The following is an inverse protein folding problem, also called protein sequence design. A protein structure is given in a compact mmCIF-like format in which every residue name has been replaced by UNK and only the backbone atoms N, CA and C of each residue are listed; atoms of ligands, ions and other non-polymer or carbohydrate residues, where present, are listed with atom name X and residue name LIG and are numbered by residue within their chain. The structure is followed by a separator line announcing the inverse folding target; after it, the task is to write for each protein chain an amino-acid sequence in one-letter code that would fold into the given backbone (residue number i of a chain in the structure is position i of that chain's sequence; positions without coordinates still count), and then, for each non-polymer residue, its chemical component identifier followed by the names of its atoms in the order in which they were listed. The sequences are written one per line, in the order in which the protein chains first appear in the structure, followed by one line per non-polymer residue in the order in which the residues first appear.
data_IF_159389543401
#
_entry.id   IF_159389543401
#
_cell.length_a   1.000
_cell.length_b   1.000
_cell.length_c   1.000
_cell.angle_alpha   90.00
_cell.angle_beta   90.00
_cell.angle_gamma   90.00
#
_symmetry.space_group_name_H-M   'P 1'
#
loop_
_entity.id
_entity.type
_entity.pdbx_description
1 polymer ?
#
# COMPACT_ATOMS: atom_id res chain seq x y z
N UNK A 1 -12.38 -6.96 -14.01
CA UNK A 1 -11.04 -5.96 -13.75
C UNK A 1 -10.58 -7.08 -12.97
N UNK A 2 -9.44 -7.68 -13.71
CA UNK A 2 -8.78 -8.26 -13.13
C UNK A 2 -7.62 -8.59 -11.79
N UNK A 3 -6.97 -9.42 -11.58
CA UNK A 3 -6.39 -8.45 -10.02
C UNK A 3 -4.43 -7.95 -10.74
N UNK A 4 -4.67 -7.10 -9.20
CA UNK A 4 -3.55 -6.07 -9.90
C UNK A 4 -2.15 -6.24 -8.77
N UNK A 5 -1.47 -6.01 -9.05
CA UNK A 5 0.02 -5.73 -8.29
C UNK A 5 0.06 -5.04 -7.35
N UNK A 6 -0.45 -4.39 -6.09
CA UNK A 6 -0.15 -3.26 -5.75
C UNK A 6 1.37 -2.87 -5.03
N UNK A 7 2.09 -1.62 -5.43
CA UNK A 7 3.18 -1.12 -5.02
C UNK A 7 3.07 0.55 -4.57
N UNK A 8 3.69 0.10 -3.14
CA UNK A 8 3.61 1.52 -2.46
C UNK A 8 5.33 2.01 -2.29
N UNK A 9 5.55 3.18 -3.07
CA UNK A 9 6.97 3.65 -2.84
C UNK A 9 6.92 4.49 -2.32
N UNK A 10 8.37 5.37 -1.12
CA UNK A 10 8.26 6.38 -0.95
C UNK A 10 9.71 7.07 -2.04
N UNK A 11 9.08 8.27 -2.02
CA UNK A 11 10.36 8.74 -3.09
C UNK A 11 10.35 10.47 -2.36
N UNK A 12 11.60 10.54 -2.40
CA UNK A 12 12.50 11.79 -2.36
C UNK A 12 11.46 13.36 -2.82
N UNK A 13 11.36 13.14 -4.17
CA UNK A 13 10.72 14.13 -4.73
C UNK A 13 9.48 13.48 -5.59
N UNK A 14 8.19 14.08 -4.76
CA UNK A 14 7.19 13.32 -5.42
C UNK A 14 6.76 13.70 -6.69
N UNK A 15 6.90 15.44 -6.93
CA UNK A 15 7.16 15.99 -8.30
C UNK A 15 7.75 15.73 -9.35
N UNK A 16 8.89 15.57 -9.05
CA UNK A 16 9.27 14.76 -10.37
C UNK A 16 9.31 12.98 -10.00
N UNK A 17 9.25 12.15 -9.97
CA UNK A 17 8.41 10.93 -9.98
C UNK A 17 7.27 10.81 -10.53
N UNK A 18 6.03 12.04 -10.11
CA UNK A 18 4.96 11.99 -10.62
C UNK A 18 5.09 12.23 -12.33
N UNK A 19 5.85 13.60 -12.51
CA UNK A 19 6.36 13.46 -13.85
C UNK A 19 7.14 12.32 -14.75
N UNK A 20 8.07 11.95 -13.98
CA UNK A 20 8.19 10.36 -14.51
C UNK A 20 7.03 9.44 -15.34
N UNK A 21 6.02 8.90 -13.89
CA UNK A 21 5.63 8.01 -14.15
C UNK A 21 4.44 8.69 -15.36
N UNK A 22 4.08 10.06 -15.24
CA UNK A 22 3.05 10.22 -16.01
C UNK A 22 3.47 9.75 -17.58
N UNK A 23 4.78 9.95 -18.10
CA UNK A 23 5.33 9.59 -19.14
C UNK A 23 5.34 8.54 -19.51
N UNK A 24 5.94 7.86 -18.51
CA UNK A 24 6.10 6.07 -18.29
C UNK A 24 4.79 5.56 -18.90
N UNK A 25 3.64 5.93 -18.08
CA UNK A 25 2.70 5.28 -18.08
C UNK A 25 1.54 5.48 -19.18
N UNK A 26 2.07 6.95 -19.28
CA UNK A 26 1.52 7.42 -20.42
C UNK A 26 -0.09 8.10 -20.18
N UNK A 27 -0.42 8.89 -19.00
CA UNK A 27 -1.26 8.94 -18.21
C UNK A 27 -0.98 9.31 -17.32
N UNK A 28 -1.97 10.81 -16.94
CA UNK A 28 -2.11 11.22 -15.66
C UNK A 28 -2.60 10.50 -14.30
N UNK A 29 -2.08 10.59 -12.97
CA UNK A 29 -2.36 9.75 -11.64
C UNK A 29 -4.22 9.79 -11.98
N UNK A 30 -4.58 8.67 -11.37
CA UNK A 30 -5.90 8.59 -11.14
C UNK A 30 -6.53 9.19 -9.46
N UNK A 31 -5.28 9.83 -8.85
CA UNK A 31 -5.62 9.69 -7.49
C UNK A 31 -4.45 11.05 -7.27
N UNK A 32 -4.61 12.58 -6.72
CA UNK A 32 -3.77 12.81 -5.79
C UNK A 32 -4.10 13.53 -4.61
N UNK A 33 -3.42 13.41 -3.72
CA UNK A 33 -3.74 14.28 -2.77
C UNK A 33 -2.51 14.79 -1.76
N UNK A 34 -2.24 15.57 -0.75
CA UNK A 34 -1.03 16.22 -0.65
C UNK A 34 -0.30 15.64 0.25
N UNK A 35 1.23 15.20 -0.98
CA UNK A 35 2.36 14.04 -0.05
C UNK A 35 1.66 12.86 -0.82
N UNK A 36 0.78 12.56 -1.76
CA UNK A 36 0.57 11.46 -2.29
C UNK A 36 -0.23 11.46 -3.78
N UNK A 37 0.52 10.50 -4.65
CA UNK A 37 0.12 9.95 -5.87
C UNK A 37 -0.17 8.57 -6.16
N UNK A 38 -0.94 8.31 -7.03
CA UNK A 38 -1.75 6.95 -7.49
C UNK A 38 -1.90 6.48 -8.99
N UNK A 39 -1.43 6.07 -9.29
CA UNK A 39 -1.47 5.55 -10.81
C UNK A 39 -2.28 3.77 -10.72
N UNK A 40 -2.99 4.20 -11.87
CA UNK A 40 -3.60 2.24 -12.75
C UNK A 40 -3.61 2.97 -14.05
N UNK A 41 -2.59 2.54 -14.56
CA UNK A 41 -2.33 2.25 -16.17
C UNK A 41 -3.46 1.26 -16.50
N UNK A 42 -4.01 1.79 -17.83
CA UNK A 42 -4.98 0.69 -18.20
C UNK A 42 -4.49 -0.41 -18.96
N UNK A 43 -3.41 -0.38 -19.51
CA UNK A 43 -2.21 -1.16 -20.27
C UNK A 43 -1.48 -2.40 -19.08
N UNK A 44 -1.36 -2.27 -18.33
CA UNK A 44 -0.45 -3.41 -17.10
C UNK A 44 -1.53 -2.95 -15.62
N UNK A 45 -1.30 -4.23 -15.08
CA UNK A 45 -1.96 -5.11 -14.16
C UNK A 45 -1.01 -4.13 -12.78
N UNK A 46 -0.76 -2.77 -12.42
CA UNK A 46 -0.15 -2.26 -11.88
C UNK A 46 -1.56 -1.38 -11.15
N UNK A 47 -0.99 -1.58 -9.67
CA UNK A 47 -1.55 -0.31 -9.20
C UNK A 47 -0.72 0.45 -7.59
N UNK A 48 0.15 1.64 -8.77
CA UNK A 48 1.93 2.33 -8.11
C UNK A 48 1.07 3.37 -7.20
N UNK A 49 0.90 3.39 -5.97
CA UNK A 49 1.18 4.38 -5.00
C UNK A 49 2.49 5.33 -4.58
N UNK A 50 2.37 6.65 -4.75
CA UNK A 50 3.93 7.18 -4.56
C UNK A 50 3.62 8.23 -2.94
N UNK A 51 4.03 8.31 -1.90
CA UNK A 51 4.26 8.98 -1.25
C UNK A 51 5.41 9.76 -1.11
N UNK A 52 5.34 10.89 -1.10
CA UNK A 52 6.43 11.95 -0.50
C UNK A 52 7.53 11.17 0.73
N UNK A 53 8.43 10.83 0.66
CA UNK A 53 9.78 10.27 1.64
C UNK A 53 10.32 11.60 2.54
N UNK A 54 11.42 10.67 3.19
CA UNK A 54 11.79 12.05 4.01
C UNK A 54 12.52 12.77 3.20
N UNK A 55 13.46 14.14 3.59
CA UNK A 55 14.26 14.94 2.31
C UNK A 55 15.55 14.10 2.29
N UNK A 56 15.65 14.19 1.35
CA UNK A 56 17.29 13.55 0.98
C UNK A 56 17.16 11.70 1.40
N UNK A 57 15.99 11.43 0.98
CA UNK A 57 15.90 9.83 0.89
C UNK A 57 15.77 9.49 -0.95
N UNK A 58 16.48 8.26 -1.16
CA UNK A 58 16.24 7.39 -2.08
C UNK A 58 14.98 7.04 -2.08
N UNK A 59 14.55 6.48 -3.53
CA UNK A 59 12.98 5.95 -3.72
C UNK A 59 12.77 4.15 -3.29
N UNK A 60 12.09 4.58 -2.36
CA UNK A 60 12.27 3.04 -1.12
C UNK A 60 10.56 2.56 -1.40
N UNK A 61 10.70 1.88 -1.18
CA UNK A 61 9.00 0.60 -1.31
C UNK A 61 8.62 0.19 -0.11
N UNK A 62 8.09 0.71 0.29
CA UNK A 62 7.19 0.70 1.54
C UNK A 62 6.39 -0.62 1.88
N UNK A 63 5.96 -1.08 0.52
CA UNK A 63 5.23 -2.58 1.19
C UNK A 63 4.65 -3.00 -0.80
N UNK A 64 4.48 -4.09 -0.89
CA UNK A 64 3.82 -4.73 -1.97
C UNK A 64 2.62 -5.36 -1.37
N UNK A 65 1.51 -5.39 -2.56
CA UNK A 65 0.45 -5.65 -2.53
C UNK A 65 -0.16 -6.47 -3.77
N UNK A 66 -1.73 -6.81 -3.38
CA UNK A 66 -2.81 -7.61 -4.46
C UNK A 66 -3.64 -7.32 -3.94
N UNK A 67 -4.07 -6.20 -4.97
CA UNK A 67 -5.70 -5.81 -4.65
C UNK A 67 -6.78 -6.52 -5.62
N UNK A 68 -7.26 -7.41 -5.17
CA UNK A 68 -8.45 -8.15 -5.27
C UNK A 68 -9.98 -7.78 -5.56
N UNK A 69 -10.41 -8.08 -6.55
CA UNK A 69 -11.91 -7.15 -6.84
C UNK A 69 -13.40 -7.20 -6.11
N UNK A 70 -13.03 -8.39 -5.00
CA UNK A 70 -14.09 -9.03 -3.92
C UNK A 70 -13.85 -9.18 -2.48
N UNK A 71 -14.43 -8.76 -1.60
CA UNK A 71 -13.91 -9.29 -0.59
C UNK A 71 -14.12 -10.12 0.23
N UNK A 72 -14.90 -10.84 -0.28
CA UNK A 72 -14.71 -12.55 -0.26
C UNK A 72 -13.29 -13.30 -0.57
N UNK A 73 -12.39 -12.47 -1.60
CA UNK A 73 -11.45 -13.09 -2.12
C UNK A 73 -10.46 -12.90 -1.39
N UNK A 74 -10.69 -11.67 -0.80
CA UNK A 74 -9.21 -11.51 1.04
C UNK A 74 -10.10 -12.59 2.04
N UNK A 75 -10.97 -12.79 2.17
CA UNK A 75 -10.93 -13.78 3.38
C UNK A 75 -11.02 -15.48 2.99
N UNK A 76 -10.98 -15.79 1.78
CA UNK A 76 -10.69 -17.13 0.75
C UNK A 76 -8.58 -16.89 1.00
N UNK A 77 -8.18 -16.00 0.46
CA UNK A 77 -6.79 -16.10 0.49
C UNK A 77 -6.27 -16.21 1.96
N UNK A 78 -6.55 -15.24 2.79
CA UNK A 78 -6.75 -15.26 4.36
C UNK A 78 -6.63 -16.38 5.46
N UNK A 79 -7.63 -17.85 4.89
CA UNK A 79 -8.24 -18.97 5.41
C UNK A 79 -6.92 -19.59 4.68
N UNK A 80 -6.89 -19.48 3.51
CA UNK A 80 -5.60 -20.62 3.04
C UNK A 80 -3.60 -20.13 3.39
N UNK A 81 -4.30 -19.15 3.47
CA UNK A 81 -2.43 -18.43 4.05
C UNK A 81 -2.36 -18.91 5.65
N UNK A 82 -3.30 -19.22 6.17
CA UNK A 82 -3.46 -19.41 7.59
C UNK A 82 -3.57 -21.38 7.94
N UNK A 83 -3.80 -21.31 7.06
CA UNK A 83 -3.84 -22.88 6.71
C UNK A 83 -2.53 -23.39 6.67
N UNK A 84 -1.68 -22.86 5.92
CA UNK A 84 -0.43 -23.56 4.99
C UNK A 84 0.62 -22.53 6.54
N UNK A 85 0.65 -22.03 7.68
CA UNK A 85 1.22 -21.66 8.50
C UNK A 85 1.63 -20.30 8.57
N UNK A 86 1.60 -19.86 7.69
CA UNK A 86 2.25 -18.02 7.40
C UNK A 86 0.99 -17.33 8.24
N UNK A 87 2.54 -16.47 9.62
CA UNK A 87 1.88 -15.45 10.21
C UNK A 87 1.17 -14.51 9.46
N UNK A 88 -0.03 -13.94 10.13
CA UNK A 88 -0.94 -12.72 9.57
C UNK A 88 -0.84 -11.75 10.53
N UNK A 89 -1.39 -10.63 9.46
CA UNK A 89 -2.19 -9.39 10.50
C UNK A 89 -3.31 -9.37 9.96
N UNK A 90 -4.35 -9.14 10.05
CA UNK A 90 -5.71 -9.03 9.76
C UNK A 90 -5.92 -7.15 10.25
N UNK A 91 -6.92 -6.86 8.57
CA UNK A 91 -7.40 -5.61 9.00
C UNK A 91 -8.54 -5.10 8.40
N UNK A 92 -9.69 -5.16 8.70
CA UNK A 92 -11.01 -5.24 8.23
C UNK A 92 -11.66 -3.62 8.47
N UNK A 93 -12.34 -3.21 7.47
CA UNK A 93 -12.26 -1.98 7.31
C UNK A 93 -12.14 -0.98 7.70
N UNK A 94 -10.86 -1.07 7.81
CA UNK A 94 -9.64 -0.01 8.22
C UNK A 94 -9.99 1.17 7.05
N UNK A 95 -9.39 2.28 7.70
CA UNK A 95 -9.01 3.27 6.65
C UNK A 95 -7.79 3.63 6.49
N UNK A 96 -7.26 3.11 5.32
CA UNK A 96 -5.79 3.44 4.89
C UNK A 96 -6.07 3.68 3.67
N UNK A 97 -4.76 4.67 3.33
CA UNK A 97 -3.96 5.17 2.28
C UNK A 97 -5.29 5.91 1.12
N UNK A 98 -5.72 6.51 2.36
CA UNK A 98 -7.01 7.40 1.51
C UNK A 98 -8.44 6.61 1.15
N UNK A 99 -8.58 5.09 1.58
CA UNK A 99 -9.67 4.35 1.43
C UNK A 99 -9.78 3.91 2.64
N UNK A 100 -10.99 3.12 2.36
CA UNK A 100 -11.33 1.86 3.21
C UNK A 100 -11.32 0.77 2.75
N UNK A 101 -10.84 0.04 3.39
CA UNK A 101 -10.52 -1.34 2.85
C UNK A 101 -9.89 -2.96 3.86
N UNK A 102 -10.60 -4.00 3.10
CA UNK A 102 -10.47 -4.95 3.76
C UNK A 102 -9.00 -5.36 3.55
N UNK A 103 -8.27 -5.91 4.50
CA UNK A 103 -7.21 -6.48 3.95
C UNK A 103 -6.25 -7.78 5.15
N UNK A 104 -5.32 -8.06 4.75
CA UNK A 104 -4.12 -8.88 5.36
C UNK A 104 -2.86 -8.45 5.07
N UNK A 105 -2.21 -8.58 5.90
CA UNK A 105 -0.53 -8.58 5.98
C UNK A 105 0.21 -10.12 6.20
N UNK A 106 1.26 -10.25 5.25
CA UNK A 106 2.03 -11.44 5.70
C UNK A 106 4.06 -10.31 5.37
N UNK A 107 4.71 -11.10 5.74
CA UNK A 107 6.15 -10.77 6.03
C UNK A 107 6.79 -11.78 5.40
N UNK A 108 7.44 -11.51 4.05
CA UNK A 108 8.17 -12.51 3.93
C UNK A 108 9.67 -12.83 4.76
N UNK A 109 10.45 -13.86 4.44
CA UNK A 109 11.99 -13.99 5.22
C UNK A 109 12.75 -12.81 5.53
N UNK A 110 12.80 -12.20 4.45
CA UNK A 110 13.68 -10.80 4.48
C UNK A 110 13.14 -9.45 4.91
N UNK A 111 11.68 -10.01 5.61
CA UNK A 111 11.21 -8.71 5.97
C UNK A 111 10.23 -7.56 4.90
N UNK A 112 10.47 -8.16 4.00
CA UNK A 112 9.19 -7.22 2.92
C UNK A 112 7.80 -7.58 3.26
N UNK A 113 6.69 -6.79 3.43
CA UNK A 113 5.67 -6.59 3.69
C UNK A 113 4.93 -6.65 2.64
N UNK A 114 3.86 -7.44 2.53
CA UNK A 114 3.12 -8.08 1.50
C UNK A 114 1.43 -7.95 2.49
N UNK A 115 0.50 -7.11 1.37
CA UNK A 115 -1.14 -6.66 1.54
C UNK A 115 -2.31 -7.53 0.68
N UNK A 116 -2.54 -8.11 1.40
CA UNK A 116 -3.94 -8.61 0.14
C UNK A 116 -5.24 -7.92 0.77
N UNK A 117 -5.62 -6.92 -0.45
CA UNK A 117 -7.13 -6.37 0.23
C UNK A 117 -7.76 -6.20 -1.03
N UNK A 118 -8.95 -5.84 -0.68
CA UNK A 118 -10.59 -5.12 -1.30
C UNK A 118 -10.52 -3.71 -1.03
N UNK A 119 -10.63 -2.70 -1.87
CA UNK A 119 -11.17 -1.76 -1.85
C UNK A 119 -12.76 -1.46 -1.52
N UNK A 120 -13.40 -1.03 -0.33
CA UNK A 120 -14.34 -1.16 -0.05
C UNK A 120 -15.26 0.54 -0.68
N UNK A 121 -14.16 1.82 -0.26
CA UNK A 121 -14.53 2.38 -1.15
C UNK A 121 -13.66 3.93 -0.68
N UNK A 122 -13.55 4.75 -1.53
CA UNK A 122 -12.59 6.26 -1.24
C UNK A 122 -12.94 6.35 -0.28
N UNK A 123 -11.77 7.64 0.61
CA UNK A 123 -12.14 8.62 1.42
C UNK A 123 -12.10 9.95 0.77
N UNK A 124 -13.02 10.62 0.96
CA UNK A 124 -13.48 11.89 0.32
C UNK A 124 -13.07 13.19 1.65
N UNK A 125 -11.83 13.79 1.04
CA UNK A 125 -11.09 14.40 2.47
C UNK A 125 -10.05 14.28 2.78
N UNK A 126 -9.65 15.15 4.23
CA UNK A 126 -8.34 15.27 4.30
C UNK A 126 -8.20 14.42 5.60
N UNK A 127 -9.43 13.33 5.65
CA UNK A 127 -9.58 12.29 6.99
C UNK A 127 -8.93 11.28 6.48
N UNK A 128 -7.32 11.09 6.86
CA UNK A 128 -6.32 10.38 7.14
C UNK A 128 -5.59 9.79 8.48
N UNK A 129 -6.37 9.05 9.16
CA UNK A 129 -5.74 8.18 10.58
C UNK A 129 -5.72 7.14 9.76
N UNK A 130 -4.42 7.30 10.17
CA UNK A 130 -4.13 6.34 9.65
C UNK A 130 -3.81 5.31 10.41
N UNK A 131 -5.23 3.67 10.32
CA UNK A 131 -5.11 2.87 11.16
C UNK A 131 -3.74 2.54 12.04
N UNK A 132 -3.16 2.82 12.84
CA UNK A 132 -2.30 2.23 14.18
C UNK A 132 -2.46 0.74 13.86
N UNK A 133 -0.90 0.13 13.01
CA UNK A 133 -1.05 -1.19 13.21
C UNK A 133 -0.54 -1.65 14.34
N UNK A 134 -2.09 -2.66 15.26
CA UNK A 134 -1.84 -3.17 16.04
C UNK A 134 -0.75 -4.44 15.30
N UNK A 135 0.10 -4.61 16.66
CA UNK A 135 0.91 -6.11 16.55
C UNK A 135 1.44 -6.20 14.99
N UNK A 136 2.70 -5.44 14.78
CA UNK A 136 4.19 -5.82 14.46
C UNK A 136 4.50 -6.96 15.13
N UNK A 137 4.77 -8.03 14.26
CA UNK A 137 6.07 -9.23 14.91
C UNK A 137 7.19 -8.40 15.19
N UNK A 138 7.92 -8.92 16.11
CA UNK A 138 8.26 -7.92 17.05
C UNK A 138 9.33 -6.33 16.50
N UNK A 139 8.99 -5.54 17.14
CA UNK A 139 9.62 -4.35 17.63
C UNK A 139 9.92 -3.32 15.83
N UNK A 140 9.29 -2.80 15.14
CA UNK A 140 9.55 -1.17 14.71
C UNK A 140 8.27 -0.25 14.98
N UNK A 141 9.13 0.73 15.11
CA UNK A 141 7.90 1.90 15.41
C UNK A 141 6.81 2.41 14.87
N UNK A 142 6.29 2.51 15.15
CA UNK A 142 4.47 2.58 14.90
C UNK A 142 4.71 3.45 14.14
N UNK A 143 4.63 3.30 12.90
CA UNK A 143 4.14 4.32 11.54
C UNK A 143 2.44 3.45 10.77
N UNK A 144 2.19 4.65 10.49
CA UNK A 144 0.84 4.34 9.86
C UNK A 144 1.06 3.48 8.14
N UNK A 145 0.04 2.56 7.87
CA UNK A 145 0.14 2.21 6.36
C UNK A 145 1.26 2.83 4.93
N UNK A 146 1.19 4.30 5.28
CA UNK A 146 2.39 4.90 4.14
C UNK A 146 2.72 5.60 5.18
N UNK A 147 3.48 5.81 6.44
CA UNK A 147 4.53 6.48 6.96
C UNK A 147 5.76 5.90 6.85
N UNK A 148 7.12 6.66 7.04
CA UNK A 148 8.01 6.32 6.30
C UNK A 148 8.77 5.43 7.45
N UNK A 149 9.81 4.34 6.96
CA UNK A 149 10.10 3.63 7.82
C UNK A 149 11.54 4.04 8.66
N UNK A 150 11.62 4.24 10.21
CA UNK A 150 13.21 5.13 10.23
C UNK A 150 14.06 3.75 10.37
N UNK A 151 15.19 4.44 9.58
CA UNK A 151 16.14 3.39 8.92
C UNK A 151 17.03 3.96 10.40
N UNK A 152 16.93 2.29 11.30
CA UNK A 152 17.68 2.38 12.10
C UNK A 152 19.54 2.59 11.79
N UNK A 153 20.20 3.40 12.26
CA UNK A 153 21.74 3.08 11.81
C UNK A 153 22.16 2.22 13.08
#
# INVERSE_FOLDING_TARGET
MGSKVHVHMQVSDLTKSRAFYERFFGGAPVKMKPGYVKFLPDWAPVNLALSQGRAGGEGTVDHMGIQVDAPDTVMVQLRRVKAAGVPVREEMGVNCCHANQDKFWVQDPDGVEWEVYHLNYDLEGEANVPASRPNRLPEVEETGCCAPRSIGT
#
